data_IF_870236864871
#
_entry.id   IF_870236864871
#
_cell.length_a   1.000
_cell.length_b   1.000
_cell.length_c   1.000
_cell.angle_alpha   90.00
_cell.angle_beta   90.00
_cell.angle_gamma   90.00
#
_symmetry.space_group_name_H-M   'P 1'
#
loop_
_entity.id
_entity.type
_entity.pdbx_description
1 polymer ?
#
# COMPACT_ATOMS: atom_id res chain seq x y z
N UNK A 1 -67.24 -32.29 57.91
CA UNK A 1 -67.84 -33.58 57.04
C UNK A 1 -68.32 -32.97 55.89
N UNK A 2 -67.74 -33.01 55.04
CA UNK A 2 -67.28 -34.09 53.82
C UNK A 2 -66.36 -33.68 52.68
N UNK A 3 -65.32 -34.41 52.84
CA UNK A 3 -64.40 -34.91 51.77
C UNK A 3 -65.00 -35.17 50.68
N UNK A 4 -64.75 -34.85 49.60
CA UNK A 4 -65.46 -35.28 48.04
C UNK A 4 -64.89 -34.77 46.86
N UNK A 5 -63.44 -35.55 46.84
CA UNK A 5 -62.67 -35.17 45.47
C UNK A 5 -63.35 -35.14 44.40
N UNK A 6 -62.76 -34.41 43.41
CA UNK A 6 -62.79 -34.38 42.01
C UNK A 6 -61.72 -34.34 41.10
N UNK A 7 -60.95 -35.00 40.43
CA UNK A 7 -59.97 -34.82 39.50
C UNK A 7 -60.46 -33.79 38.35
N UNK A 8 -59.70 -32.77 38.44
CA UNK A 8 -59.64 -32.89 36.81
C UNK A 8 -58.63 -32.38 36.49
N UNK A 9 -58.21 -33.29 35.37
CA UNK A 9 -56.84 -33.43 34.52
C UNK A 9 -56.30 -31.97 34.04
N UNK A 10 -55.20 -31.51 34.67
CA UNK A 10 -54.99 -30.15 33.73
C UNK A 10 -53.85 -30.44 33.50
N UNK A 11 -54.27 -30.76 31.85
CA UNK A 11 -53.39 -30.90 30.81
C UNK A 11 -52.52 -29.37 30.39
N UNK A 12 -51.15 -29.37 31.48
CA UNK A 12 -50.45 -28.06 31.13
C UNK A 12 -49.68 -27.93 29.98
N UNK A 13 -50.31 -27.09 29.14
CA UNK A 13 -50.14 -26.83 27.86
C UNK A 13 -48.43 -26.33 28.00
N UNK A 14 -47.30 -26.88 28.16
CA UNK A 14 -46.31 -25.80 28.36
C UNK A 14 -45.42 -25.57 27.01
N UNK A 15 -45.76 -24.35 27.12
CA UNK A 15 -45.09 -23.39 25.88
C UNK A 15 -43.18 -23.50 25.49
N UNK A 16 -42.89 -24.28 24.73
CA UNK A 16 -41.30 -24.55 24.78
C UNK A 16 -41.46 -23.10 23.56
N UNK A 17 -40.87 -22.35 24.82
CA UNK A 17 -40.17 -21.45 24.39
C UNK A 17 -39.44 -22.20 23.42
N UNK A 18 -39.12 -21.88 22.16
CA UNK A 18 -37.96 -22.11 21.07
C UNK A 18 -37.67 -21.06 21.28
N UNK A 19 -35.77 -21.47 22.18
CA UNK A 19 -35.00 -20.76 21.72
C UNK A 19 -34.51 -20.41 20.82
N UNK A 20 -34.73 -19.25 20.10
CA UNK A 20 -34.42 -18.83 18.37
C UNK A 20 -32.56 -19.24 18.64
N UNK A 21 -31.82 -19.95 19.05
CA UNK A 21 -30.61 -19.72 18.20
C UNK A 21 -30.94 -18.81 17.32
N UNK A 22 -29.85 -17.47 17.88
CA UNK A 22 -29.89 -16.09 17.20
C UNK A 22 -28.79 -16.99 16.38
N UNK A 23 -29.00 -17.09 15.28
CA UNK A 23 -27.89 -17.36 13.71
C UNK A 23 -27.41 -15.92 13.43
N UNK A 24 -26.06 -15.94 14.80
CA UNK A 24 -25.29 -14.67 14.31
C UNK A 24 -24.65 -14.90 13.06
N UNK A 25 -24.48 -13.94 11.96
CA UNK A 25 -23.89 -13.80 10.85
C UNK A 25 -22.56 -14.68 11.52
N UNK A 26 -21.83 -15.28 10.43
CA UNK A 26 -20.65 -15.84 10.55
C UNK A 26 -19.69 -14.71 10.74
N UNK A 27 -19.31 -14.24 12.12
CA UNK A 27 -18.29 -13.09 12.46
C UNK A 27 -17.62 -13.74 13.14
N UNK A 28 -16.47 -14.31 12.11
CA UNK A 28 -15.21 -14.92 12.50
C UNK A 28 -15.18 -14.60 13.35
N UNK A 29 -14.66 -15.70 14.80
CA UNK A 29 -14.21 -15.51 15.95
C UNK A 29 -13.10 -14.68 16.60
N UNK A 30 -12.59 -13.63 17.48
CA UNK A 30 -11.49 -13.00 17.49
C UNK A 30 -10.25 -14.50 17.71
N UNK A 31 -9.11 -13.87 16.80
CA UNK A 31 -8.50 -14.76 16.53
C UNK A 31 -7.17 -14.47 17.26
N UNK A 32 -6.62 -15.14 18.29
CA UNK A 32 -5.54 -15.32 19.21
C UNK A 32 -4.11 -16.14 18.74
N UNK A 33 -2.91 -15.82 18.63
CA UNK A 33 -1.89 -16.40 18.21
C UNK A 33 -0.87 -16.25 19.20
N UNK A 34 -1.09 -15.99 20.45
CA UNK A 34 -0.06 -15.47 21.61
C UNK A 34 0.77 -14.22 21.46
N UNK A 35 0.08 -13.51 20.61
CA UNK A 35 1.24 -12.10 20.88
C UNK A 35 0.83 -11.20 22.07
N UNK A 36 1.35 -10.82 22.49
CA UNK A 36 1.61 -10.17 23.87
C UNK A 36 0.87 -8.44 23.47
N UNK A 37 1.19 -7.76 22.19
CA UNK A 37 0.71 -6.70 21.40
C UNK A 37 -1.12 -6.92 21.36
N UNK A 38 -1.39 -8.16 21.15
CA UNK A 38 -3.19 -7.78 20.45
C UNK A 38 -3.82 -8.88 21.80
N UNK A 39 -3.36 -9.43 23.22
CA UNK A 39 -3.83 -10.04 23.92
C UNK A 39 -4.74 -9.13 24.48
N UNK A 40 -4.84 -7.73 25.13
CA UNK A 40 -5.98 -6.89 25.53
C UNK A 40 -7.13 -6.98 24.32
N UNK A 41 -7.14 -6.40 23.51
CA UNK A 41 -7.79 -6.38 22.05
C UNK A 41 -8.75 -7.82 22.50
N UNK A 42 -7.60 -9.00 22.22
CA UNK A 42 -8.20 -10.63 21.97
C UNK A 42 -9.59 -10.70 23.59
N UNK A 43 -9.07 -10.47 24.65
CA UNK A 43 -9.87 -10.54 25.77
C UNK A 43 -10.92 -9.95 26.03
N UNK A 44 -10.92 -8.61 25.69
CA UNK A 44 -12.07 -7.96 25.59
C UNK A 44 -13.13 -8.40 24.59
N UNK A 45 -12.91 -9.03 23.58
CA UNK A 45 -13.49 -9.38 22.45
C UNK A 45 -13.89 -10.41 22.33
N UNK A 46 -13.34 -11.26 23.08
CA UNK A 46 -13.54 -12.77 23.36
C UNK A 46 -14.49 -12.78 24.99
N UNK A 47 -14.18 -11.93 25.85
CA UNK A 47 -15.45 -11.97 26.80
C UNK A 47 -16.90 -10.98 26.65
N UNK A 48 -16.77 -10.00 25.70
CA UNK A 48 -17.95 -9.99 25.04
C UNK A 48 -18.83 -10.82 24.17
N UNK A 49 -18.06 -11.51 23.39
CA UNK A 49 -18.79 -12.15 22.42
C UNK A 49 -19.06 -13.78 23.27
N UNK A 50 -18.42 -14.27 23.87
CA UNK A 50 -18.48 -15.60 24.51
C UNK A 50 -18.62 -15.87 26.01
N UNK A 51 -17.45 -14.69 26.75
CA UNK A 51 -17.17 -15.57 28.24
C UNK A 51 -18.69 -14.99 29.17
N UNK A 52 -18.69 -13.67 28.71
CA UNK A 52 -20.15 -13.01 29.33
C UNK A 52 -21.29 -13.38 29.00
N UNK A 53 -21.61 -14.56 27.98
CA UNK A 53 -22.71 -15.25 27.80
C UNK A 53 -23.41 -16.39 28.94
N UNK A 54 -24.60 -16.42 29.26
CA UNK A 54 -24.75 -17.08 29.93
C UNK A 54 -25.65 -18.47 29.28
N UNK A 55 -26.15 -18.16 28.34
CA UNK A 55 -26.99 -18.93 26.97
C UNK A 55 -25.86 -20.03 26.81
N UNK A 56 -24.31 -20.08 26.48
CA UNK A 56 -23.41 -20.94 26.50
C UNK A 56 -22.94 -22.01 27.34
N UNK A 57 -23.27 -23.08 27.58
CA UNK A 57 -21.93 -24.06 28.28
C UNK A 57 -21.34 -23.66 28.34
N UNK A 58 -19.79 -24.24 29.42
CA UNK A 58 -18.98 -24.03 29.70
C UNK A 58 -17.63 -25.08 28.64
N UNK A 59 -18.70 -26.04 28.19
CA UNK A 59 -18.28 -27.05 27.08
C UNK A 59 -18.17 -26.29 25.94
N UNK A 60 -19.20 -25.48 25.22
CA UNK A 60 -19.79 -24.41 24.45
C UNK A 60 -18.72 -23.20 24.28
N UNK A 61 -18.07 -22.87 25.40
CA UNK A 61 -17.45 -21.94 25.69
C UNK A 61 -16.07 -22.06 25.30
N UNK A 62 -15.39 -23.62 26.15
CA UNK A 62 -14.11 -24.29 25.35
C UNK A 62 -13.97 -24.20 24.07
N UNK A 63 -14.84 -25.05 23.81
CA UNK A 63 -15.02 -25.11 21.91
C UNK A 63 -14.71 -23.92 21.08
N UNK A 64 -15.73 -23.02 21.76
CA UNK A 64 -15.32 -21.34 20.97
C UNK A 64 -13.65 -20.77 21.33
N UNK A 65 -13.67 -21.27 22.62
CA UNK A 65 -12.04 -20.91 23.40
C UNK A 65 -10.56 -21.63 21.90
N UNK A 66 -11.00 -22.80 21.92
CA UNK A 66 -10.13 -23.60 21.20
C UNK A 66 -10.04 -23.18 19.72
N UNK A 67 -11.29 -22.79 19.11
CA UNK A 67 -11.46 -22.13 17.56
C UNK A 67 -10.41 -20.54 17.61
N UNK A 68 -10.84 -19.87 18.49
CA UNK A 68 -10.02 -18.72 18.64
C UNK A 68 -9.13 -18.48 18.51
N UNK A 69 -8.21 -19.87 19.18
CA UNK A 69 -6.60 -19.76 19.59
C UNK A 69 -6.23 -20.62 18.16
N UNK A 70 -5.02 -19.86 18.01
CA UNK A 70 -4.00 -20.15 16.88
C UNK A 70 -2.87 -20.16 17.37
N UNK A 71 -1.71 -20.93 16.58
CA UNK A 71 -0.02 -20.02 16.88
C UNK A 71 0.02 -21.36 17.87
N UNK A 72 1.05 -19.91 18.41
CA UNK A 72 1.66 -20.86 20.25
C UNK A 72 0.94 -20.44 21.23
N UNK A 73 -0.61 -19.72 21.05
CA UNK A 73 -1.74 -19.85 22.07
C UNK A 73 -2.35 -21.25 22.23
N UNK A 74 -2.48 -21.90 20.82
CA UNK A 74 -3.19 -23.07 20.39
C UNK A 74 -2.39 -23.92 21.39
N UNK A 75 -1.48 -23.92 20.84
CA UNK A 75 -0.18 -25.20 22.02
C UNK A 75 -0.02 -25.28 23.02
N UNK A 76 -0.47 -23.62 23.32
CA UNK A 76 -0.46 -23.91 25.28
C UNK A 76 -1.81 -24.72 25.96
N UNK A 77 -2.78 -24.80 24.84
CA UNK A 77 -4.21 -25.21 25.36
C UNK A 77 -4.60 -26.38 25.54
N UNK A 78 -3.49 -26.99 24.56
CA UNK A 78 -3.27 -28.86 23.84
C UNK A 78 -2.94 -29.19 25.21
N UNK A 79 -2.25 -29.06 26.69
CA UNK A 79 -2.12 -29.77 27.58
C UNK A 79 -3.41 -30.59 28.53
N UNK A 80 -4.96 -29.17 27.61
CA UNK A 80 -6.03 -29.33 28.33
C UNK A 80 -6.81 -30.42 27.43
N UNK A 81 -6.10 -31.17 26.48
CA UNK A 81 -6.58 -32.01 25.95
C UNK A 81 -6.78 -33.69 26.34
N UNK A 82 -6.08 -33.71 27.08
CA UNK A 82 -6.07 -35.32 27.78
C UNK A 82 -7.23 -35.71 28.98
N UNK A 83 -7.17 -34.64 29.52
CA UNK A 83 -8.08 -34.83 30.88
C UNK A 83 -9.55 -33.78 31.12
N UNK A 84 -10.48 -34.10 31.01
CA UNK A 84 -11.66 -33.71 31.27
C UNK A 84 -11.56 -32.50 31.86
N UNK A 85 -11.28 -31.27 31.20
CA UNK A 85 -10.79 -29.71 31.90
C UNK A 85 -12.22 -28.47 31.69
N UNK A 86 -12.04 -27.76 32.42
CA UNK A 86 -13.34 -26.81 32.49
C UNK A 86 -12.91 -25.79 32.15
N UNK A 87 -13.80 -24.50 30.99
CA UNK A 87 -13.42 -23.56 30.46
C UNK A 87 -12.37 -22.51 31.57
N UNK A 88 -12.93 -22.62 32.85
CA UNK A 88 -12.57 -21.59 33.96
C UNK A 88 -10.53 -22.09 33.82
N UNK A 89 -10.46 -23.01 34.07
CA UNK A 89 -8.38 -23.28 34.05
C UNK A 89 -7.98 -23.10 32.71
N UNK A 90 -8.92 -23.25 31.52
CA UNK A 90 -8.58 -22.85 30.29
C UNK A 90 -7.63 -21.61 29.98
N UNK A 91 -9.49 -20.98 30.79
CA UNK A 91 -9.03 -19.64 30.44
C UNK A 91 -8.06 -18.87 31.57
N UNK A 92 -7.91 -19.15 32.59
CA UNK A 92 -6.90 -18.67 33.64
C UNK A 92 -5.69 -19.10 33.37
N UNK A 93 -4.87 -20.30 32.45
CA UNK A 93 -3.78 -19.97 31.98
C UNK A 93 -3.51 -19.16 31.02
N UNK A 94 -4.58 -19.07 29.82
CA UNK A 94 -4.38 -17.87 29.18
C UNK A 94 -3.97 -16.23 29.94
N UNK A 95 -4.81 -15.80 31.22
CA UNK A 95 -4.57 -15.05 31.74
C UNK A 95 -3.10 -14.91 32.70
N UNK A 96 -3.17 -16.32 33.14
CA UNK A 96 -1.32 -16.17 33.56
C UNK A 96 -0.25 -16.04 33.00
N UNK A 97 -0.36 -16.29 31.71
CA UNK A 97 0.35 -16.74 30.17
C UNK A 97 0.40 -15.35 29.87
N UNK A 98 -0.16 -14.34 29.45
CA UNK A 98 -0.32 -13.59 28.82
C UNK A 98 -0.55 -11.89 28.98
N UNK A 99 -1.29 -12.35 30.42
CA UNK A 99 -1.80 -10.74 31.10
C UNK A 99 -0.74 -10.42 32.30
N UNK A 100 0.67 -10.64 31.95
CA UNK A 100 2.00 -9.86 32.73
C UNK A 100 1.89 -8.61 32.66
N UNK A 101 1.62 -7.81 33.80
CA UNK A 101 1.13 -5.99 33.47
C UNK A 101 2.33 -6.00 33.02
N UNK A 102 3.70 -6.18 34.01
CA UNK A 102 4.95 -5.78 33.65
C UNK A 102 5.49 -5.65 32.28
N UNK A 103 4.77 -6.95 31.84
CA UNK A 103 5.51 -7.25 30.26
C UNK A 103 4.74 -6.31 29.13
N UNK A 104 2.87 -6.14 29.62
CA UNK A 104 2.29 -5.53 28.36
C UNK A 104 2.49 -3.92 28.77
N UNK A 105 3.04 -3.73 29.75
CA UNK A 105 3.25 -2.04 30.09
C UNK A 105 4.58 -1.74 29.62
N UNK A 106 5.50 -2.04 29.70
CA UNK A 106 7.07 -2.12 28.74
C UNK A 106 6.47 -2.28 27.40
N UNK A 107 5.74 -2.92 27.21
CA UNK A 107 5.75 -3.08 25.42
C UNK A 107 4.94 -2.09 24.55
N UNK A 108 3.72 -1.76 25.41
CA UNK A 108 3.20 -0.57 24.85
C UNK A 108 3.94 0.89 24.91
N UNK A 109 4.38 0.50 26.21
CA UNK A 109 5.42 2.13 26.05
C UNK A 109 6.23 1.90 25.12
N UNK A 110 7.33 0.94 24.83
CA UNK A 110 8.22 0.80 23.82
C UNK A 110 7.31 0.94 22.61
N UNK A 111 6.33 0.29 22.25
CA UNK A 111 5.61 0.73 21.03
C UNK A 111 4.79 2.02 20.44
N UNK A 112 5.02 2.78 21.50
CA UNK A 112 4.53 4.32 21.75
C UNK A 112 5.52 5.55 21.07
N UNK A 113 6.43 4.79 21.99
CA UNK A 113 7.81 5.53 21.88
C UNK A 113 8.50 5.66 20.60
N UNK A 114 8.55 3.98 20.29
CA UNK A 114 9.88 3.93 19.09
C UNK A 114 8.62 3.48 17.82
N UNK A 115 7.82 4.23 17.51
CA UNK A 115 6.73 4.21 16.36
C UNK A 115 7.67 4.67 15.05
N UNK A 116 7.42 4.76 13.93
CA UNK A 116 8.04 5.09 13.03
C UNK A 116 7.61 6.05 12.86
N UNK A 117 8.72 7.03 12.32
CA UNK A 117 8.71 8.37 11.59
C UNK A 117 8.28 7.99 9.92
N UNK A 118 7.22 9.06 10.05
CA UNK A 118 6.90 9.48 8.79
C UNK A 118 7.60 10.38 7.35
N UNK A 119 8.24 9.28 6.80
CA UNK A 119 8.96 10.06 5.64
C UNK A 119 7.70 11.22 4.83
N UNK A 120 7.03 10.82 4.45
CA UNK A 120 5.91 11.55 3.56
C UNK A 120 4.74 11.01 4.06
N UNK A 121 3.75 12.54 3.95
CA UNK A 121 2.44 12.25 3.73
C UNK A 121 1.70 11.91 3.74
N UNK A 122 1.50 10.27 3.19
CA UNK A 122 0.34 9.21 2.62
C UNK A 122 -0.41 8.99 3.45
N UNK A 123 -1.83 9.10 3.11
CA UNK A 123 -3.38 8.93 3.76
C UNK A 123 -3.01 7.43 4.74
N UNK A 124 -2.29 6.57 4.22
CA UNK A 124 -2.43 5.12 4.94
C UNK A 124 -1.12 5.66 6.10
N UNK A 125 -0.01 6.12 5.94
CA UNK A 125 1.15 6.53 6.83
C UNK A 125 0.48 7.38 8.68
N UNK A 126 -0.64 8.46 7.83
CA UNK A 126 -0.85 9.17 8.95
C UNK A 126 -2.22 8.64 9.83
N UNK A 127 -3.41 8.13 8.88
CA UNK A 127 -4.20 7.17 9.81
C UNK A 127 -3.72 6.32 10.66
N UNK A 128 -2.31 4.93 10.00
CA UNK A 128 -1.60 4.15 10.78
C UNK A 128 -1.06 5.13 12.18
N UNK A 129 -0.60 6.22 12.00
CA UNK A 129 -0.07 6.90 12.80
C UNK A 129 -0.87 7.03 13.99
N UNK A 130 -1.88 7.56 13.67
CA UNK A 130 -2.79 7.76 14.72
C UNK A 130 -3.57 7.02 15.99
N UNK A 131 -3.85 6.06 14.55
CA UNK A 131 -4.19 4.56 15.28
C UNK A 131 -3.72 3.82 16.05
N UNK A 132 -2.33 3.74 15.50
CA UNK A 132 -1.34 3.30 16.26
C UNK A 132 -1.05 3.76 18.06
N UNK A 133 -0.87 4.82 18.00
CA UNK A 133 -0.69 5.47 19.11
C UNK A 133 -1.85 5.45 20.48
N UNK A 134 -3.33 6.15 19.84
CA UNK A 134 -4.59 5.60 20.51
C UNK A 134 -4.57 4.29 20.67
N UNK A 135 -4.37 2.92 20.23
CA UNK A 135 -4.22 1.65 20.47
C UNK A 135 -3.66 1.45 21.89
N UNK A 136 -2.15 2.24 21.61
CA UNK A 136 -1.32 2.00 22.42
C UNK A 136 -1.66 2.59 23.98
N UNK A 137 -2.03 3.96 23.65
CA UNK A 137 -2.70 4.83 24.95
C UNK A 137 -3.74 3.88 25.62
N UNK A 138 -5.19 3.64 24.80
CA UNK A 138 -5.96 2.44 25.42
C UNK A 138 -5.29 1.39 25.99
N UNK A 139 -4.66 0.59 25.85
CA UNK A 139 -3.74 -0.41 25.95
C UNK A 139 -3.74 0.03 27.59
N UNK A 140 -2.61 1.21 27.97
CA UNK A 140 -2.18 1.41 28.55
C UNK A 140 -2.96 1.92 29.58
N UNK A 141 -4.28 2.31 29.41
CA UNK A 141 -5.39 2.71 29.99
C UNK A 141 -5.91 1.83 30.57
N UNK A 142 -5.94 1.25 30.15
CA UNK A 142 -6.94 -0.23 30.55
C UNK A 142 -5.84 -1.53 31.47
N UNK A 143 -4.54 -1.13 31.84
CA UNK A 143 -3.71 -1.62 32.39
C UNK A 143 -3.75 -0.61 33.66
N UNK A 144 -4.05 0.04 33.49
CA UNK A 144 -3.76 1.06 34.69
C UNK A 144 -2.99 2.43 34.68
N UNK A 145 -2.63 2.52 33.69
CA UNK A 145 -1.57 3.25 33.42
C UNK A 145 -1.68 4.29 32.50
N UNK A 146 -1.39 5.50 33.37
CA UNK A 146 -1.96 6.90 32.52
C UNK A 146 -0.67 7.30 31.52
N UNK A 147 -0.92 7.63 30.36
CA UNK A 147 0.47 8.63 29.87
C UNK A 147 -0.13 9.90 29.72
N UNK A 148 0.92 10.99 30.02
CA UNK A 148 0.59 12.22 30.18
C UNK A 148 0.23 12.95 28.53
N UNK A 149 -0.62 13.91 28.82
CA UNK A 149 -1.49 14.27 27.61
C UNK A 149 -0.24 15.36 26.25
N UNK A 150 0.67 15.64 27.26
CA UNK A 150 2.13 16.36 26.95
C UNK A 150 3.09 15.57 25.86
N UNK A 151 2.90 14.40 26.87
CA UNK A 151 4.12 13.36 26.02
C UNK A 151 3.66 12.67 24.49
N UNK A 152 2.42 12.53 24.49
CA UNK A 152 1.59 11.65 23.61
C UNK A 152 1.85 12.78 22.03
N UNK A 153 1.33 13.86 22.80
CA UNK A 153 1.55 14.97 21.45
C UNK A 153 2.63 14.90 20.81
N UNK A 154 4.38 15.49 21.67
CA UNK A 154 5.08 15.39 21.80
C UNK A 154 5.48 14.33 21.06
N UNK A 155 4.89 13.00 21.17
CA UNK A 155 5.65 11.83 20.26
C UNK A 155 4.78 11.77 19.39
N UNK A 156 4.10 12.18 19.00
CA UNK A 156 3.30 11.78 17.54
C UNK A 156 4.01 13.52 16.71
N UNK A 157 4.19 14.66 17.53
CA UNK A 157 4.97 15.58 16.72
C UNK A 157 6.34 14.71 16.13
N UNK A 158 6.74 14.48 16.84
CA UNK A 158 8.22 13.47 16.74
C UNK A 158 8.48 12.72 15.55
N UNK A 159 6.92 12.34 15.00
CA UNK A 159 7.17 11.13 14.01
C UNK A 159 5.74 12.02 12.90
N UNK A 160 6.43 13.28 12.78
CA UNK A 160 5.60 13.80 11.40
C UNK A 160 6.65 14.12 10.62
N UNK A 161 6.90 14.36 9.46
CA UNK A 161 7.49 14.98 8.45
C UNK A 161 7.61 16.33 9.15
N UNK A 162 8.50 17.13 8.58
CA UNK A 162 8.53 19.04 8.46
C UNK A 162 7.10 19.64 7.83
N UNK A 163 6.72 19.42 6.80
CA UNK A 163 5.75 19.96 6.66
C UNK A 163 4.20 19.73 6.95
N UNK A 164 4.34 18.90 7.29
CA UNK A 164 3.33 18.27 8.57
C UNK A 164 3.05 19.26 10.02
N UNK A 165 4.67 19.29 10.58
CA UNK A 165 4.82 19.93 11.44
C UNK A 165 4.40 21.61 11.27
N UNK A 166 5.30 22.07 10.10
CA UNK A 166 4.70 23.47 10.19
C UNK A 166 3.23 23.72 9.62
N UNK A 167 2.45 22.45 9.60
CA UNK A 167 1.21 23.32 9.01
C UNK A 167 0.27 23.17 10.62
N UNK A 168 0.43 21.77 11.17
CA UNK A 168 0.37 21.49 12.83
C UNK A 168 0.29 22.87 13.42
N UNK A 169 1.75 23.42 13.87
CA UNK A 169 2.13 24.70 14.25
C UNK A 169 1.10 25.72 14.38
N UNK A 170 1.11 25.80 12.53
CA UNK A 170 0.02 27.37 12.33
C UNK A 170 -0.99 27.27 12.87
N UNK A 171 -1.67 25.75 13.02
CA UNK A 171 -2.60 25.83 13.78
C UNK A 171 -3.29 26.15 14.91
N UNK A 172 -2.38 26.23 16.33
CA UNK A 172 -1.67 26.19 16.76
C UNK A 172 -1.64 27.43 17.97
N UNK A 173 -2.41 27.82 18.95
CA UNK A 173 -1.98 28.93 20.02
C UNK A 173 -0.68 29.39 20.35
N UNK A 174 -0.32 30.24 20.49
CA UNK A 174 1.20 30.57 21.19
C UNK A 174 1.47 30.16 22.23
N UNK A 175 0.58 29.90 23.15
CA UNK A 175 1.05 29.80 24.83
C UNK A 175 -0.17 28.55 25.20
N UNK A 176 -0.68 27.64 24.39
CA UNK A 176 -1.40 26.74 25.13
C UNK A 176 -1.15 25.42 24.01
N UNK A 177 -0.35 24.68 25.52
CA UNK A 177 -0.24 23.12 24.91
C UNK A 177 -1.64 22.66 24.49
N UNK A 178 -1.21 21.43 23.07
CA UNK A 178 -2.82 21.08 22.62
C UNK A 178 -2.82 19.79 22.98
N UNK A 179 -4.37 19.76 22.88
CA UNK A 179 -4.49 18.12 23.47
C UNK A 179 -4.50 17.10 22.67
N UNK A 180 -4.02 15.61 22.70
CA UNK A 180 -4.30 14.23 21.89
C UNK A 180 -5.42 14.42 20.61
N UNK A 181 -6.55 14.93 21.23
CA UNK A 181 -7.47 14.90 20.22
C UNK A 181 -7.21 15.56 18.86
N UNK A 182 -6.69 16.90 19.79
CA UNK A 182 -6.68 18.16 18.56
C UNK A 182 -5.52 17.35 17.54
N UNK A 183 -4.37 16.79 17.90
CA UNK A 183 -3.30 16.15 16.82
C UNK A 183 -4.05 14.84 15.79
N UNK A 184 -4.71 14.33 16.86
CA UNK A 184 -5.26 12.90 16.09
C UNK A 184 -6.26 13.78 14.95
N UNK A 185 -6.89 14.47 15.68
CA UNK A 185 -8.13 15.39 14.32
C UNK A 185 -7.30 15.38 13.15
N UNK A 186 -5.87 16.65 13.48
CA UNK A 186 -4.86 16.82 12.48
C UNK A 186 -4.62 15.97 11.55
N UNK A 187 -4.23 14.29 11.96
CA UNK A 187 -3.76 13.19 11.47
C UNK A 187 -4.74 13.06 10.47
N UNK A 188 -6.13 12.92 10.74
CA UNK A 188 -7.41 11.94 10.19
C UNK A 188 -7.38 12.94 8.58
N UNK A 189 -7.96 14.79 8.93
CA UNK A 189 -7.97 15.23 8.10
C UNK A 189 -6.81 15.81 7.35
N UNK A 190 -5.75 15.54 7.60
CA UNK A 190 -4.23 15.53 6.76
C UNK A 190 -4.42 14.40 5.65
N UNK A 191 -4.48 12.85 6.33
CA UNK A 191 -4.71 11.79 5.76
C UNK A 191 -5.96 12.19 4.54
N UNK A 192 -6.97 12.60 4.93
CA UNK A 192 -8.11 12.47 3.69
C UNK A 192 -7.61 13.61 3.20
N UNK A 193 -7.29 14.70 3.54
CA UNK A 193 -6.66 15.43 1.95
C UNK A 193 -5.96 14.81 1.22
N UNK A 194 -4.96 14.15 2.00
CA UNK A 194 -3.67 13.13 1.10
C UNK A 194 -4.68 11.88 -0.08
N UNK A 195 -5.42 11.62 0.58
CA UNK A 195 -6.53 10.55 -0.38
C UNK A 195 -6.89 11.38 -1.79
N UNK A 196 -7.59 12.35 -1.29
CA UNK A 196 -8.27 13.35 -2.25
C UNK A 196 -7.57 13.99 -3.19
N UNK A 197 -5.76 14.47 -3.05
CA UNK A 197 -4.67 14.68 -3.77
C UNK A 197 -4.67 13.70 -4.65
N UNK A 198 -4.57 12.47 -4.13
CA UNK A 198 -3.95 11.01 -4.61
C UNK A 198 -5.37 10.80 -5.57
N UNK A 199 -6.70 10.55 -5.27
CA UNK A 199 -7.83 10.63 -6.40
C UNK A 199 -7.75 11.71 -7.54
N UNK A 200 -7.60 12.41 -7.53
CA UNK A 200 -7.73 13.66 -8.19
C UNK A 200 -6.35 13.29 -9.07
N UNK A 201 -5.27 13.20 -9.01
CA UNK A 201 -3.85 12.45 -9.85
C UNK A 201 -4.47 11.45 -10.40
N UNK A 202 -4.78 10.36 -9.67
CA UNK A 202 -4.90 9.16 -10.27
C UNK A 202 -6.52 9.36 -11.67
N UNK A 203 -7.43 10.12 -11.41
CA UNK A 203 -9.01 10.20 -11.85
C UNK A 203 -7.81 11.18 -13.59
N UNK A 204 -6.64 12.43 -13.18
CA UNK A 204 -6.36 13.09 -14.43
C UNK A 204 -5.28 12.00 -15.05
N UNK A 205 -4.78 11.09 -14.82
CA UNK A 205 -3.75 10.13 -15.50
C UNK A 205 -4.91 9.15 -16.10
N UNK A 206 -5.84 8.67 -15.70
CA UNK A 206 -7.08 8.35 -16.19
C UNK A 206 -7.72 9.38 -17.27
N UNK A 207 -8.24 10.29 -17.11
CA UNK A 207 -8.62 11.32 -18.24
C UNK A 207 -7.46 11.11 -19.40
N UNK A 208 -6.34 11.74 -18.90
CA UNK A 208 -5.04 11.19 -20.19
C UNK A 208 -5.13 9.73 -21.15
N UNK A 209 -5.30 8.81 -20.38
CA UNK A 209 -5.34 7.72 -20.77
C UNK A 209 -6.28 7.39 -21.66
N UNK A 210 -7.34 7.78 -21.50
CA UNK A 210 -8.81 7.66 -22.20
C UNK A 210 -9.25 8.40 -23.21
N UNK A 211 -8.37 9.89 -23.37
CA UNK A 211 -8.41 10.80 -24.38
C UNK A 211 -7.15 9.98 -25.27
N UNK A 212 -5.94 9.31 -24.92
CA UNK A 212 -5.00 9.01 -26.11
C UNK A 212 -5.96 7.37 -26.90
N UNK A 213 -6.99 7.14 -25.89
CA UNK A 213 -7.64 6.17 -26.62
C UNK A 213 -8.95 6.62 -27.24
N UNK A 214 -9.17 7.84 -27.27
CA UNK A 214 -10.52 8.80 -28.26
C UNK A 214 -9.62 9.31 -29.29
N UNK A 215 -8.63 9.75 -29.14
CA UNK A 215 -7.94 10.51 -30.27
C UNK A 215 -7.54 9.18 -31.41
N UNK A 216 -7.84 8.31 -32.13
CA UNK A 216 -7.53 7.49 -32.91
C UNK A 216 -8.67 7.54 -34.41
N UNK A 217 -9.08 8.47 -34.24
CA UNK A 217 -9.79 9.50 -35.26
C UNK A 217 -9.92 10.91 -35.36
N UNK A 218 -9.35 11.41 -36.35
CA UNK A 218 -9.21 12.74 -36.67
C UNK A 218 -8.28 13.82 -35.97
N UNK A 219 -7.08 14.17 -37.08
CA UNK A 219 -6.22 15.23 -36.79
C UNK A 219 -7.25 16.57 -36.76
N UNK A 220 -5.68 17.30 -35.74
CA UNK A 220 -5.31 18.61 -35.87
C UNK A 220 -4.28 18.89 -35.39
N UNK A 221 -3.26 18.45 -36.20
CA UNK A 221 -2.97 20.25 -36.23
C UNK A 221 -1.85 21.08 -35.45
N UNK A 222 -0.67 19.95 -35.20
CA UNK A 222 0.59 21.41 -35.13
C UNK A 222 0.71 22.32 -36.04
N UNK A 223 0.79 23.52 -36.36
CA UNK A 223 1.12 24.19 -37.29
C UNK A 223 2.67 24.42 -37.16
N UNK A 224 2.98 23.27 -37.32
CA UNK A 224 5.22 23.91 -37.37
C UNK A 224 5.17 22.81 -38.72
N UNK A 225 4.99 21.93 -39.07
CA UNK A 225 5.21 21.09 -40.03
C UNK A 225 4.75 20.86 -41.70
N UNK A 226 3.78 21.32 -42.07
CA UNK A 226 3.18 21.32 -42.80
C UNK A 226 3.55 21.94 -44.45
N UNK A 227 4.87 22.02 -44.24
CA UNK A 227 5.98 22.46 -45.77
C UNK A 227 6.52 20.86 -45.68
N UNK A 228 5.46 19.73 -46.29
CA UNK A 228 6.26 18.69 -47.26
C UNK A 228 4.83 17.52 -47.23
N UNK A 229 3.67 17.76 -47.62
CA UNK A 229 2.76 17.13 -47.73
C UNK A 229 3.30 16.12 -48.87
N UNK A 230 3.68 14.35 -48.56
CA UNK A 230 3.79 13.54 -49.49
C UNK A 230 5.41 12.68 -49.43
N UNK A 231 5.44 12.09 -47.82
CA UNK A 231 6.04 11.44 -48.26
C UNK A 231 5.55 10.00 -47.31
N UNK A 232 5.27 8.81 -48.32
CA UNK A 232 4.63 7.47 -47.72
C UNK A 232 6.27 7.03 -47.33
N UNK A 233 6.39 6.20 -47.07
CA UNK A 233 7.31 5.10 -45.91
C UNK A 233 8.90 4.68 -47.07
N UNK A 234 9.59 5.47 -47.37
CA UNK A 234 10.79 5.39 -48.28
C UNK A 234 10.93 4.28 -48.35
N UNK A 235 11.04 3.04 -47.92
CA UNK A 235 10.75 1.48 -48.67
C UNK A 235 9.63 1.27 -48.59
N UNK A 236 8.62 1.17 -48.40
CA UNK A 236 7.33 0.22 -48.84
C UNK A 236 6.38 1.13 -50.05
N UNK A 237 6.71 2.37 -50.06
CA UNK A 237 6.13 3.41 -50.49
C UNK A 237 4.63 3.43 -50.41
N UNK A 238 3.89 2.69 -49.10
CA UNK A 238 2.76 2.03 -49.73
C UNK A 238 2.06 2.49 -48.42
N UNK A 239 2.51 3.48 -46.86
CA UNK A 239 1.99 3.72 -45.60
C UNK A 239 3.05 4.33 -44.79
N UNK A 240 2.49 5.10 -44.51
CA UNK A 240 3.26 5.81 -43.02
C UNK A 240 3.61 4.96 -42.29
N UNK A 241 4.95 4.63 -41.89
CA UNK A 241 5.24 4.13 -40.69
C UNK A 241 6.97 4.75 -40.33
N UNK A 242 7.51 4.50 -39.45
CA UNK A 242 8.77 4.40 -39.42
C UNK A 242 9.33 3.17 -39.28
N UNK A 243 11.21 3.65 -40.52
CA UNK A 243 11.89 2.78 -41.17
C UNK A 243 11.75 1.38 -40.57
N UNK A 244 12.25 1.21 -39.09
CA UNK A 244 12.24 0.07 -38.23
C UNK A 244 10.83 -0.44 -38.00
N UNK A 245 9.60 -0.05 -38.23
CA UNK A 245 8.63 -1.17 -38.66
C UNK A 245 8.59 -0.99 -39.89
N UNK A 246 9.45 -1.16 -40.87
CA UNK A 246 9.12 -1.51 -42.43
C UNK A 246 9.66 -2.63 -42.56
N UNK A 247 8.60 -3.56 -43.08
CA UNK A 247 8.71 -5.23 -43.42
C UNK A 247 9.54 -5.26 -44.27
N UNK A 248 9.19 -4.16 -45.64
CA UNK A 248 10.30 -4.47 -46.82
C UNK A 248 11.78 -3.75 -46.54
N UNK A 249 11.74 -3.13 -45.64
CA UNK A 249 13.08 -2.02 -45.37
C UNK A 249 13.80 -3.39 -44.75
N UNK A 250 13.38 -3.78 -43.81
CA UNK A 250 14.02 -5.42 -42.89
C UNK A 250 13.92 -6.33 -43.86
N UNK A 251 13.56 -6.49 -44.65
CA UNK A 251 13.84 -7.70 -45.95
C UNK A 251 15.04 -7.21 -46.76
N UNK A 252 15.38 -6.21 -46.90
CA UNK A 252 16.70 -6.03 -47.42
C UNK A 252 17.69 -6.44 -46.83
N UNK A 253 19.28 -6.38 -47.81
CA UNK A 253 20.18 -6.57 -47.21
C UNK A 253 21.11 -5.20 -46.55
N UNK A 254 21.40 -5.15 -45.92
CA UNK A 254 21.97 -4.39 -45.21
C UNK A 254 22.87 -3.16 -45.95
N UNK A 255 23.87 -3.52 -47.02
CA UNK A 255 24.41 -2.83 -48.00
C UNK A 255 23.19 -1.60 -48.48
N UNK A 256 21.76 -2.51 -48.98
CA UNK A 256 20.72 -1.80 -49.02
C UNK A 256 20.34 -0.80 -48.79
N UNK A 257 20.03 -0.88 -47.60
CA UNK A 257 19.62 -0.26 -46.26
C UNK A 257 20.43 1.00 -45.77
N UNK A 258 21.93 1.08 -46.24
CA UNK A 258 22.80 2.34 -46.31
C UNK A 258 22.68 2.86 -46.86
N UNK A 259 22.59 2.25 -48.52
CA UNK A 259 22.52 2.91 -49.57
C UNK A 259 20.86 3.73 -49.45
N UNK A 260 19.89 3.14 -49.29
CA UNK A 260 18.53 4.02 -48.77
C UNK A 260 18.47 4.95 -48.05
N UNK A 261 19.44 4.71 -46.77
CA UNK A 261 19.04 5.96 -45.88
C UNK A 261 19.38 6.84 -46.37
N UNK A 262 21.11 6.88 -46.63
CA UNK A 262 22.15 8.31 -47.62
C UNK A 262 21.58 8.78 -48.48
N UNK A 263 20.52 8.39 -49.40
CA UNK A 263 19.79 8.62 -50.94
C UNK A 263 18.66 9.43 -49.97
N UNK A 264 17.75 8.95 -49.22
CA UNK A 264 16.71 9.46 -48.35
C UNK A 264 17.37 10.64 -47.50
N UNK A 265 18.61 10.53 -47.20
CA UNK A 265 19.03 11.79 -46.17
C UNK A 265 18.56 11.71 -44.73
N UNK A 266 18.53 10.46 -44.59
CA UNK A 266 17.81 10.82 -42.92
C UNK A 266 18.60 9.77 -42.11
N UNK A 267 18.66 9.82 -40.76
CA UNK A 267 19.37 9.44 -39.54
C UNK A 267 19.56 8.06 -39.91
N UNK A 268 21.44 7.80 -39.96
CA UNK A 268 21.65 6.69 -39.26
C UNK A 268 21.22 5.32 -38.14
N UNK A 269 21.23 6.79 -37.56
CA UNK A 269 20.67 6.32 -35.71
C UNK A 269 19.33 5.98 -35.49
N UNK A 270 18.29 7.18 -35.84
CA UNK A 270 17.01 7.01 -35.53
C UNK A 270 16.36 6.94 -36.33
N UNK A 271 16.94 6.43 -37.66
CA UNK A 271 16.09 6.11 -39.23
C UNK A 271 14.90 7.38 -39.24
N UNK A 272 15.24 8.18 -39.10
CA UNK A 272 14.42 9.94 -39.18
C UNK A 272 15.03 10.93 -39.71
N UNK A 273 14.03 11.88 -40.21
CA UNK A 273 14.28 13.04 -40.40
C UNK A 273 14.89 14.38 -39.24
N UNK A 274 15.98 14.70 -38.69
CA UNK A 274 16.24 15.93 -37.62
C UNK A 274 17.26 16.41 -38.46
N UNK A 275 17.06 18.00 -38.73
CA UNK A 275 18.24 18.87 -38.85
C UNK A 275 18.73 19.44 -38.26
N UNK A 276 18.01 20.26 -36.93
CA UNK A 276 18.55 21.03 -36.07
C UNK A 276 18.47 20.46 -34.99
N UNK A 277 18.69 19.52 -34.26
CA UNK A 277 18.86 18.54 -33.05
C UNK A 277 20.03 18.04 -33.43
N UNK A 278 20.93 17.18 -32.03
CA UNK A 278 21.37 16.24 -32.20
C UNK A 278 20.65 14.88 -31.69
N UNK A 279 21.20 13.57 -32.52
CA UNK A 279 20.35 12.66 -32.72
C UNK A 279 20.39 11.93 -30.78
N UNK A 280 19.34 11.54 -30.18
CA UNK A 280 19.32 11.30 -28.82
C UNK A 280 19.16 9.80 -28.82
N UNK A 281 18.95 8.96 -29.99
CA UNK A 281 18.72 7.86 -30.32
C UNK A 281 19.48 6.74 -29.68
N UNK A 282 19.11 5.78 -29.15
CA UNK A 282 20.51 5.02 -28.57
C UNK A 282 21.37 4.22 -29.42
N UNK A 283 22.69 3.91 -28.74
CA UNK A 283 23.64 3.47 -29.75
C UNK A 283 23.02 1.94 -30.10
N UNK A 284 23.78 1.55 -31.36
CA UNK A 284 23.98 0.03 -31.99
C UNK A 284 24.49 -0.69 -30.50
N UNK A 285 22.85 -1.64 -30.46
CA UNK A 285 23.40 -2.99 -29.41
C UNK A 285 24.42 -3.95 -29.79
N UNK A 286 25.22 -4.14 -30.74
CA UNK A 286 25.76 -4.94 -30.92
C UNK A 286 27.40 -4.09 -31.09
N UNK A 287 27.96 -3.01 -31.67
CA UNK A 287 29.22 -2.07 -31.39
C UNK A 287 29.30 -1.29 -30.57
N UNK A 288 28.05 -0.80 -29.90
CA UNK A 288 28.03 0.78 -29.32
C UNK A 288 28.51 1.81 -29.90
N UNK A 289 28.75 1.96 -31.55
CA UNK A 289 28.53 3.22 -31.94
C UNK A 289 27.39 3.58 -32.42
N UNK A 290 27.34 4.96 -33.02
CA UNK A 290 26.52 5.45 -33.05
C UNK A 290 25.52 5.23 -34.52
N UNK A 291 24.99 4.16 -34.59
CA UNK A 291 24.06 3.68 -35.95
C UNK A 291 22.96 3.02 -35.05
N UNK A 292 21.44 2.98 -36.26
CA UNK A 292 21.01 2.29 -35.51
C UNK A 292 21.16 0.19 -35.80
N UNK A 293 20.99 -0.49 -34.83
CA UNK A 293 20.95 -1.76 -34.81
C UNK A 293 20.79 -2.42 -36.51
N UNK A 294 19.80 -2.21 -37.10
CA UNK A 294 19.31 -2.19 -38.49
C UNK A 294 20.42 -2.05 -39.66
N UNK A 295 21.49 -1.11 -39.09
CA UNK A 295 22.47 -1.16 -40.30
C UNK A 295 23.93 -1.54 -40.12
N UNK A 296 23.81 -2.85 -38.92
CA UNK A 296 24.49 -3.15 -38.11
C UNK A 296 25.64 -4.03 -39.45
N UNK A 297 27.19 -3.08 -39.80
CA UNK A 297 27.69 -4.60 -41.05
C UNK A 297 28.90 -4.94 -39.84
N UNK A 298 29.24 -5.95 -39.68
CA UNK A 298 30.35 -6.61 -38.92
C UNK A 298 31.95 -5.83 -39.53
N UNK A 299 31.70 -5.81 -40.92
CA UNK A 299 33.06 -5.51 -41.88
C UNK A 299 32.55 -4.01 -42.62
N UNK A 300 32.78 -2.77 -42.43
CA UNK A 300 32.95 -1.52 -42.91
C UNK A 300 33.52 -0.62 -42.43
N UNK A 301 34.93 0.09 -42.85
CA UNK A 301 35.49 1.01 -42.06
C UNK A 301 35.22 2.63 -41.47
N UNK A 302 35.50 2.86 -40.69
CA UNK A 302 35.40 4.13 -40.08
C UNK A 302 35.80 5.43 -40.72
N UNK A 303 35.08 6.30 -41.29
CA UNK A 303 35.35 7.64 -41.79
C UNK A 303 35.68 8.59 -40.68
N UNK A 304 36.80 8.42 -40.09
CA UNK A 304 37.08 9.20 -39.35
C UNK A 304 37.74 10.74 -39.72
N UNK A 305 37.57 11.66 -39.18
CA UNK A 305 37.61 13.07 -39.53
C UNK A 305 38.79 13.38 -38.74
N UNK A 306 39.91 13.95 -39.41
CA UNK A 306 40.87 13.77 -38.81
C UNK A 306 41.66 15.55 -38.04
N UNK A 307 41.82 15.00 -36.61
CA UNK A 307 41.96 16.24 -35.78
C UNK A 307 42.73 17.26 -36.61
N UNK A 308 42.26 18.74 -35.93
CA UNK A 308 43.30 19.75 -36.23
C UNK A 308 43.67 19.98 -34.52
N UNK A 309 45.08 19.92 -34.48
CA UNK A 309 45.87 19.85 -33.56
C UNK A 309 45.55 21.82 -33.12
N UNK A 310 45.56 22.21 -32.24
CA UNK A 310 45.94 23.28 -31.49
C UNK A 310 47.27 23.84 -31.61
N UNK A 311 47.82 25.02 -31.51
CA UNK A 311 49.33 25.30 -31.38
C UNK A 311 49.55 25.39 -29.92
N UNK A 312 50.37 25.06 -28.99
CA UNK A 312 50.91 25.64 -28.06
C UNK A 312 51.41 27.11 -27.59
N UNK A 313 51.00 27.75 -26.76
CA UNK A 313 51.71 29.19 -26.38
C UNK A 313 52.89 28.71 -25.75
N UNK A 314 54.11 29.15 -26.13
CA UNK A 314 55.21 29.26 -25.32
C UNK A 314 55.05 30.55 -24.10
N UNK A 315 55.65 29.73 -23.16
CA UNK A 315 56.30 31.05 -22.36
C UNK A 315 57.75 30.95 -21.73
N UNK A 316 57.99 31.58 -22.05
CA UNK A 316 60.04 31.81 -21.94
C UNK A 316 60.04 32.89 -21.24
N UNK A 317 60.87 32.98 -20.07
CA UNK A 317 61.74 33.76 -19.49
C UNK A 317 62.43 35.02 -20.52
#
# INVERSE_FOLDING_TARGET
MTNGEAQEDQTEDRMIVKSRRLELPEESLPTFDGSFENWLLFKNAFRNMVDSRTDLSDVDKLYCLKSALVGEAANKTKIFATDGIDYFKAWELLERSYEVKRILISLHLSLIMNMKTLEKETAAGLSKLANDAQKHVASLKALGVSVTPEIIVHILESKLPKTAIDRWEANLDRNEFPEPDQIYEFLYKSAMRASNANDQRSQIQRKRQVNHQKEGGRFSSNRAFLLNASRSCIACKAKRHPLYMCDKFKKLPIPKRIELIKAAKVCYNCLRSHRDYPCKFSNCTICQKRHNTLLHLENYPTTSKSNIAKPETTQRD
#
